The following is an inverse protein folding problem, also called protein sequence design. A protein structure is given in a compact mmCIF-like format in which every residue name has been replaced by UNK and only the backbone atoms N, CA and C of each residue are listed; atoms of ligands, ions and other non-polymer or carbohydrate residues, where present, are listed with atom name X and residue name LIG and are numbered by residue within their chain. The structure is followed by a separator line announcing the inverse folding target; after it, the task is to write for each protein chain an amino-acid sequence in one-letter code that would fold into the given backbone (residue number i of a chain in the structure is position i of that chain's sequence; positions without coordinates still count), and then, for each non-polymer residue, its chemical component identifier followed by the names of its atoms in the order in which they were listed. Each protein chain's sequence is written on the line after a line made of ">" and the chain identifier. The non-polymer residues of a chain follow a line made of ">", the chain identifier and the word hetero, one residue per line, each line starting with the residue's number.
data_IF_250362795379
#
_entry.id   IF_250362795379
#
_cell.length_a   1.000
_cell.length_b   1.000
_cell.length_c   1.000
_cell.angle_alpha   90.00
_cell.angle_beta   90.00
_cell.angle_gamma   90.00
#
_symmetry.space_group_name_H-M   'P 1'
#
loop_
_entity.id
_entity.type
_entity.pdbx_description
1 polymer ?
#
# COMPACT_ATOMS: atom_id res chain seq x y z
N UNK A 1 -11.48 -20.18 5.94
CA UNK A 1 -9.82 -19.91 6.63
C UNK A 1 -10.16 -18.97 7.71
N UNK A 2 -8.97 -19.41 8.36
CA UNK A 2 -9.39 -17.82 9.69
C UNK A 2 -8.91 -17.00 9.35
N UNK A 3 -9.48 -15.84 10.00
CA UNK A 3 -9.18 -14.36 10.07
C UNK A 3 -7.60 -14.33 9.62
N UNK A 4 -7.12 -14.87 11.04
CA UNK A 4 -5.66 -15.13 11.54
C UNK A 4 -4.97 -15.05 9.85
N UNK A 5 -4.99 -16.49 9.46
CA UNK A 5 -4.13 -16.66 8.37
C UNK A 5 -4.43 -16.02 7.80
N UNK A 6 -5.44 -15.09 7.24
CA UNK A 6 -5.21 -14.26 6.37
C UNK A 6 -4.20 -12.48 6.74
N UNK A 7 -4.56 -12.13 7.91
CA UNK A 7 -3.44 -11.20 7.95
C UNK A 7 -2.11 -11.68 8.00
N UNK A 8 -1.72 -12.92 8.58
CA UNK A 8 -0.17 -13.49 8.15
C UNK A 8 0.18 -13.45 6.81
N UNK A 9 -1.11 -13.58 5.83
CA UNK A 9 -0.67 -13.69 4.37
C UNK A 9 -0.38 -12.39 4.37
N UNK A 10 -1.50 -11.75 4.22
CA UNK A 10 -1.62 -10.62 3.64
C UNK A 10 -0.32 -9.21 4.04
N UNK A 11 0.11 -9.68 5.42
CA UNK A 11 0.47 -8.81 5.99
C UNK A 11 2.21 -8.85 5.23
N UNK A 12 2.84 -9.62 4.52
CA UNK A 12 3.89 -9.91 3.47
C UNK A 12 3.53 -9.19 2.05
N UNK A 13 2.11 -9.44 1.95
CA UNK A 13 2.35 -8.99 0.44
C UNK A 13 1.90 -7.51 0.24
N UNK A 14 1.08 -6.96 1.75
CA UNK A 14 1.51 -5.70 2.35
C UNK A 14 2.90 -4.98 1.90
N UNK A 15 4.14 -5.80 2.11
CA UNK A 15 5.79 -5.58 2.25
C UNK A 15 6.08 -5.25 0.77
N UNK A 16 5.32 -6.81 -0.25
CA UNK A 16 5.65 -6.27 -1.35
C UNK A 16 4.96 -4.73 -2.31
N UNK A 17 4.18 -4.69 -1.68
CA UNK A 17 3.20 -3.69 -2.50
C UNK A 17 4.15 -2.31 -2.04
N UNK A 18 4.60 -1.87 -0.93
CA UNK A 18 5.10 -0.40 -0.43
C UNK A 18 6.97 -1.10 -1.05
N UNK A 19 7.57 -1.71 -1.15
CA UNK A 19 8.36 -2.24 -1.81
C UNK A 19 8.62 -1.69 -3.44
N UNK A 20 7.59 -2.60 -4.34
CA UNK A 20 7.50 -2.72 -5.60
C UNK A 20 7.00 -1.45 -5.65
N UNK A 21 6.37 -0.08 -4.90
CA UNK A 21 5.74 1.29 -5.48
C UNK A 21 7.38 1.84 -5.83
N UNK A 22 7.84 1.38 -4.52
CA UNK A 22 9.46 2.64 -4.68
C UNK A 22 10.12 2.34 -5.77
N UNK A 23 10.27 1.04 -5.89
CA UNK A 23 11.42 0.33 -7.04
C UNK A 23 11.11 0.51 -8.56
N UNK A 24 9.76 0.75 -8.43
CA UNK A 24 8.82 0.92 -9.67
C UNK A 24 8.93 2.57 -10.24
N UNK A 25 8.57 3.33 -8.96
CA UNK A 25 8.63 4.86 -9.47
C UNK A 25 9.77 5.35 -9.28
N UNK A 26 11.17 4.76 -8.23
CA UNK A 26 12.11 5.61 -7.86
C UNK A 26 13.33 5.27 -9.53
N UNK A 27 12.76 4.35 -10.34
CA UNK A 27 13.58 4.25 -11.30
C UNK A 27 13.06 5.65 -12.63
N UNK A 28 12.15 6.10 -12.50
CA UNK A 28 12.17 7.42 -12.65
C UNK A 28 11.39 7.36 -14.18
N UNK A 29 10.85 6.14 -15.10
CA UNK A 29 10.37 6.13 -16.27
C UNK A 29 9.15 6.73 -16.42
N UNK A 30 9.42 7.63 -16.85
CA UNK A 30 8.64 8.89 -17.75
C UNK A 30 8.46 8.17 -19.56
N UNK A 31 7.15 7.44 -19.04
CA UNK A 31 6.12 6.95 -19.84
C UNK A 31 5.49 8.12 -20.40
N UNK A 32 6.16 8.71 -21.46
CA UNK A 32 4.77 9.70 -22.59
C UNK A 32 3.52 10.16 -22.30
N UNK A 33 2.97 10.88 -21.85
CA UNK A 33 1.50 10.45 -21.59
C UNK A 33 0.90 10.36 -20.39
N UNK A 34 1.83 10.62 -18.99
CA UNK A 34 1.30 9.95 -17.67
C UNK A 34 1.78 11.32 -16.83
N UNK A 35 1.13 11.65 -15.67
CA UNK A 35 1.79 12.95 -14.61
C UNK A 35 2.52 12.24 -13.77
N UNK A 36 3.55 12.86 -13.95
CA UNK A 36 4.79 13.23 -12.71
C UNK A 36 3.88 12.77 -11.69
N UNK A 37 4.30 11.66 -10.83
CA UNK A 37 3.85 11.67 -9.47
C UNK A 37 4.94 12.66 -8.41
N UNK A 38 4.60 13.43 -7.24
CA UNK A 38 5.46 14.15 -6.62
C UNK A 38 6.01 13.06 -6.44
N UNK A 39 7.31 13.63 -5.97
CA UNK A 39 8.16 12.60 -4.47
C UNK A 39 8.31 12.53 -3.10
N UNK A 40 6.83 13.53 -3.18
CA UNK A 40 6.80 13.77 -1.43
C UNK A 40 5.54 12.51 -1.97
N UNK A 41 4.88 12.71 -2.64
CA UNK A 41 3.51 11.46 -2.41
C UNK A 41 4.54 10.36 -2.62
N UNK A 42 5.06 9.85 -3.02
CA UNK A 42 6.17 8.44 -2.87
C UNK A 42 7.04 8.15 -1.33
N UNK A 43 7.52 9.68 -1.24
CA UNK A 43 8.14 9.08 0.18
C UNK A 43 7.14 8.90 1.11
N UNK A 44 5.69 9.48 1.02
CA UNK A 44 4.87 9.69 2.29
C UNK A 44 5.01 8.19 2.55
N UNK A 45 4.30 7.73 1.21
CA UNK A 45 3.56 6.03 0.79
C UNK A 45 4.62 4.60 1.38
N UNK A 46 5.92 5.34 0.81
CA UNK A 46 6.98 4.53 1.46
C UNK A 46 7.84 4.85 3.16
N UNK A 47 7.60 5.72 3.34
CA UNK A 47 8.02 6.21 5.02
C UNK A 47 6.49 5.12 5.91
N UNK A 48 5.50 5.80 5.25
CA UNK A 48 4.12 5.02 6.23
C UNK A 48 3.93 3.81 6.37
N UNK A 49 4.47 3.26 5.00
CA UNK A 49 4.34 1.76 4.84
C UNK A 49 5.07 0.95 5.49
N UNK A 50 6.09 1.31 5.48
CA UNK A 50 7.13 0.58 5.96
C UNK A 50 7.68 0.92 7.55
N UNK A 51 7.15 1.97 8.04
CA UNK A 51 6.55 2.36 9.24
C UNK A 51 5.26 1.51 10.34
N UNK A 52 4.16 1.28 9.02
CA UNK A 52 2.77 0.24 9.15
C UNK A 52 3.54 -0.93 9.36
N UNK A 53 4.20 -1.53 8.48
CA UNK A 53 4.55 -2.94 8.44
C UNK A 53 5.63 -3.05 9.71
N UNK A 54 6.62 -2.21 10.34
CA UNK A 54 7.61 -2.46 11.49
C UNK A 54 6.36 -2.82 12.56
N UNK A 55 5.35 -1.39 13.01
CA UNK A 55 4.54 -1.62 13.92
C UNK A 55 3.73 -2.80 13.80
N UNK A 56 3.40 -3.08 12.81
CA UNK A 56 2.29 -4.25 12.81
C UNK A 56 2.97 -5.97 12.73
N UNK A 57 3.83 -5.73 12.58
CA UNK A 57 5.07 -6.70 12.83
C UNK A 57 4.96 -7.40 14.50
N UNK A 58 5.50 -5.78 15.06
CA UNK A 58 6.06 -5.75 16.50
C UNK A 58 4.31 -6.02 17.01
N UNK A 59 3.54 -5.57 16.86
CA UNK A 59 1.66 -5.85 17.34
C UNK A 59 1.86 -7.62 17.35
N UNK A 60 1.85 -8.06 15.77
CA UNK A 60 1.66 -9.08 15.99
C UNK A 60 2.55 -10.26 16.78
N UNK A 61 3.56 -10.00 17.42
CA UNK A 61 4.96 -10.70 17.54
C UNK A 61 5.23 -10.81 19.01
N UNK A 62 4.36 -10.31 19.47
CA UNK A 62 4.38 -9.46 21.07
C UNK A 62 3.09 -10.03 21.79
N UNK A 63 3.23 -11.11 23.34
CA UNK A 63 1.55 -10.41 23.86
C UNK A 63 1.04 -9.77 23.96
N UNK A 64 -0.18 -9.54 23.97
CA UNK A 64 -1.33 -8.34 24.46
C UNK A 64 -0.95 -7.75 25.90
N UNK A 65 -0.36 -8.09 26.88
CA UNK A 65 -0.80 -7.86 28.39
C UNK A 65 1.14 -6.62 27.91
N UNK A 66 1.73 -6.88 26.60
CA UNK A 66 2.86 -6.08 26.52
C UNK A 66 2.97 -5.15 26.51
N UNK A 67 3.78 -3.44 26.86
CA UNK A 67 4.15 -2.60 25.74
C UNK A 67 4.08 -2.51 24.47
N UNK A 68 4.28 -3.72 23.73
CA UNK A 68 5.04 -3.91 22.42
C UNK A 68 3.70 -4.45 21.61
N UNK A 69 3.00 -5.26 22.27
CA UNK A 69 2.00 -5.93 21.89
C UNK A 69 0.66 -5.35 22.01
N UNK A 70 0.77 -4.46 22.89
CA UNK A 70 -0.72 -2.85 23.22
C UNK A 70 -0.86 -3.15 21.86
N UNK A 71 -2.84 -2.81 22.30
CA UNK A 71 -3.79 -1.96 21.73
C UNK A 71 -3.07 -0.78 20.86
N UNK A 72 -2.74 0.19 21.42
CA UNK A 72 -1.94 1.77 20.73
C UNK A 72 -1.08 1.07 20.09
N UNK A 73 -0.03 0.07 20.11
CA UNK A 73 0.74 0.08 18.80
C UNK A 73 -0.10 -0.73 17.65
N UNK A 74 -1.18 -1.51 17.60
CA UNK A 74 -1.77 -1.96 16.46
C UNK A 74 -2.83 -0.83 15.88
N UNK A 75 -3.09 0.49 16.78
CA UNK A 75 -4.04 1.58 16.53
C UNK A 75 -3.09 2.19 15.70
N UNK A 76 -1.59 2.56 16.22
CA UNK A 76 -1.15 3.45 15.49
C UNK A 76 -0.32 2.71 14.01
N UNK A 77 -0.02 1.34 14.12
CA UNK A 77 0.10 0.46 12.83
C UNK A 77 -0.87 0.95 11.86
N UNK A 78 -2.39 0.41 12.50
CA UNK A 78 -3.91 0.46 11.26
C UNK A 78 -3.55 2.01 10.92
N UNK A 79 -2.90 3.16 11.61
CA UNK A 79 -3.57 4.92 11.21
C UNK A 79 -2.24 4.40 9.98
N UNK A 80 -0.99 4.03 10.41
CA UNK A 80 0.28 4.25 8.94
C UNK A 80 -0.56 3.37 7.61
N UNK A 81 -0.90 2.39 7.93
CA UNK A 81 -1.48 1.75 7.02
C UNK A 81 -2.72 2.19 6.40
N UNK A 82 -3.61 3.05 6.56
CA UNK A 82 -4.46 3.44 6.00
C UNK A 82 -4.04 4.67 5.46
N UNK A 83 -3.50 5.91 6.25
CA UNK A 83 -2.06 6.71 5.28
C UNK A 83 -1.97 5.94 3.95
N UNK A 84 -0.88 4.60 3.68
CA UNK A 84 -0.39 4.03 2.60
C UNK A 84 -1.41 3.97 1.70
N UNK A 85 -2.84 3.41 2.29
CA UNK A 85 -3.42 3.27 1.49
C UNK A 85 -4.12 3.96 0.62
N UNK A 86 -4.35 4.70 1.09
CA UNK A 86 -4.86 6.29 0.67
C UNK A 86 -3.41 7.08 -0.65
N UNK A 87 -2.44 6.88 0.03
CA UNK A 87 -1.52 7.47 -0.60
C UNK A 87 -1.29 6.66 -1.75
N UNK A 88 -1.52 5.72 -1.96
CA UNK A 88 -1.49 4.42 -3.11
C UNK A 88 -2.72 4.61 -3.45
N UNK A 89 -3.73 5.06 -3.47
CA UNK A 89 -4.94 5.08 -4.22
C UNK A 89 -4.59 6.61 -5.34
N UNK A 90 -3.95 7.49 -4.64
CA UNK A 90 -3.78 9.05 -5.04
C UNK A 90 -2.41 8.62 -6.19
N UNK A 91 -1.49 7.68 -5.94
CA UNK A 91 -0.58 7.44 -6.59
C UNK A 91 -0.83 6.64 -7.94
N UNK A 92 -2.28 5.96 -8.11
CA UNK A 92 -3.34 5.73 -9.02
C UNK A 92 -3.77 6.70 -9.92
N UNK A 93 -3.98 8.04 -9.35
CA UNK A 93 -4.48 9.08 -10.36
C UNK A 93 -3.74 9.80 -11.81
N UNK A 94 -2.59 8.68 -11.54
CA UNK A 94 -1.44 9.09 -12.66
C UNK A 94 -2.17 8.50 -13.93
N UNK A 95 -3.21 7.26 -13.55
CA UNK A 95 -3.59 6.62 -14.91
C UNK A 95 -4.93 7.21 -15.23
N UNK A 96 -5.38 8.18 -14.41
CA UNK A 96 -6.75 8.79 -15.35
C UNK A 96 -6.10 9.30 -16.49
N UNK A 97 -7.33 9.23 -17.50
CA UNK A 97 -6.95 9.76 -18.71
C UNK A 97 -7.19 10.60 -18.61
N UNK A 98 -6.17 11.68 -19.43
CA UNK A 98 -5.72 12.90 -19.78
C UNK A 98 -6.89 13.41 -21.30
N UNK A 99 -7.83 13.85 -21.19
CA UNK A 99 -8.82 14.92 -22.19
C UNK A 99 -8.20 16.00 -22.48
N UNK A 100 -7.67 15.74 -24.00
CA UNK A 100 -6.82 16.69 -24.69
C UNK A 100 -6.23 16.75 -26.01
N UNK A 101 -6.13 17.67 -26.48
CA UNK A 101 -5.81 17.33 -27.90
C UNK A 101 -4.09 17.42 -28.24
N UNK A 102 -3.30 17.30 -26.83
CA UNK A 102 -1.84 17.03 -26.71
C UNK A 102 -2.15 15.61 -26.18
N UNK A 103 -2.53 14.90 -25.60
CA UNK A 103 -2.82 13.60 -24.67
C UNK A 103 -1.95 12.95 -26.15
N UNK A 104 -0.39 12.27 -25.35
CA UNK A 104 0.25 11.34 -26.25
C UNK A 104 -0.36 9.74 -25.97
N UNK A 105 0.50 8.98 -26.73
CA UNK A 105 -0.33 8.05 -27.31
C UNK A 105 0.18 6.72 -26.12
N UNK A 106 -1.13 6.55 -25.80
CA UNK A 106 -1.36 5.25 -24.63
C UNK A 106 0.09 4.05 -24.26
N UNK A 107 0.27 4.26 -23.30
CA UNK A 107 1.50 3.27 -22.88
C UNK A 107 1.04 2.45 -23.29
N UNK A 108 2.11 1.23 -23.87
CA UNK A 108 1.78 -0.27 -24.51
C UNK A 108 1.19 -1.06 -23.42
N UNK A 109 0.11 -1.80 -23.67
CA UNK A 109 -0.54 -2.71 -23.14
C UNK A 109 0.59 -4.48 -22.79
N UNK A 110 1.58 -3.84 -21.90
CA UNK A 110 2.21 -4.74 -21.03
C UNK A 110 1.35 -4.83 -19.38
N UNK A 111 2.01 -6.31 -19.17
CA UNK A 111 1.31 -6.21 -17.59
C UNK A 111 1.76 -5.43 -16.82
N UNK A 112 3.20 -5.67 -16.36
CA UNK A 112 4.26 -5.22 -15.91
C UNK A 112 4.65 -3.74 -15.89
N UNK A 113 4.68 -2.93 -17.00
CA UNK A 113 4.91 -1.42 -17.16
C UNK A 113 3.32 -0.93 -17.72
N UNK A 114 2.18 -1.58 -17.54
CA UNK A 114 0.67 -0.94 -17.44
C UNK A 114 0.04 -0.66 -16.16
N UNK A 115 -0.93 -0.23 -16.06
CA UNK A 115 -2.08 0.39 -14.98
C UNK A 115 -2.18 -1.39 -14.28
N UNK A 116 -2.31 -2.05 -14.92
CA UNK A 116 -2.96 -3.17 -13.93
C UNK A 116 -1.91 -3.78 -12.57
N UNK A 117 -1.09 -4.12 -12.98
CA UNK A 117 -0.15 -4.11 -11.64
C UNK A 117 -0.03 -3.08 -10.64
N UNK A 118 -0.40 -2.15 -10.50
CA UNK A 118 -0.82 -0.91 -10.14
C UNK A 118 -2.25 -1.05 -9.26
N UNK A 119 -2.87 -0.96 -9.82
CA UNK A 119 -4.08 -0.97 -9.51
C UNK A 119 -4.42 -1.96 -8.89
N UNK A 120 -4.31 -3.66 -9.01
CA UNK A 120 -3.99 -4.86 -8.00
C UNK A 120 -3.44 -4.56 -6.64
N UNK A 121 -2.20 -3.69 -6.40
CA UNK A 121 -1.27 -3.84 -5.58
C UNK A 121 -1.85 -2.96 -4.58
N UNK A 122 -2.88 -1.96 -5.49
CA UNK A 122 -3.56 -0.29 -3.86
C UNK A 122 -4.31 -1.22 -4.32
N UNK A 123 -5.44 -1.45 -4.62
CA UNK A 123 -6.72 -1.92 -4.53
C UNK A 123 -6.47 -3.52 -3.28
N UNK A 124 -5.58 -4.39 -3.93
CA UNK A 124 -4.88 -4.95 -2.40
C UNK A 124 -4.75 -4.82 -1.70
N UNK A 125 -4.07 -3.45 -1.39
CA UNK A 125 -3.46 -2.78 -0.19
C UNK A 125 -4.41 -2.28 0.65
N UNK A 126 -5.48 -1.62 -0.22
CA UNK A 126 -7.19 -1.09 0.98
C UNK A 126 -8.06 -2.32 1.39
N UNK A 127 -7.98 -3.31 0.62
CA UNK A 127 -8.80 -4.93 0.94
C UNK A 127 -7.80 -5.31 2.31
N UNK A 128 -6.66 -5.47 1.92
CA UNK A 128 -5.94 -5.50 3.00
C UNK A 128 -5.87 -4.71 4.70
N UNK A 129 -6.06 -3.51 4.38
CA UNK A 129 -6.04 -2.56 5.66
C UNK A 129 -7.82 -2.80 5.83
N UNK A 130 -8.71 -2.93 5.08
CA UNK A 130 -9.63 -3.53 5.88
C UNK A 130 -9.96 -4.54 6.55
N UNK A 131 -9.22 -5.95 6.12
CA UNK A 131 -9.26 -7.00 6.92
C UNK A 131 -8.00 -6.54 8.25
N UNK A 132 -7.34 -5.80 8.09
CA UNK A 132 -6.41 -5.85 9.29
C UNK A 132 -6.90 -5.13 10.51
N UNK A 133 -8.18 -4.32 9.53
CA UNK A 133 -9.34 -3.42 10.44
C UNK A 133 -10.20 -3.95 11.46
N UNK A 134 -10.64 -5.14 10.25
CA UNK A 134 -11.07 -5.95 10.87
C UNK A 134 -10.95 -7.42 11.79
N UNK A 135 -9.70 -7.64 11.67
CA UNK A 135 -9.09 -8.55 12.52
C UNK A 135 -8.51 -7.81 13.85
N UNK A 136 -8.48 -7.18 13.84
CA UNK A 136 -8.13 -6.39 15.13
C UNK A 136 -9.15 -5.80 15.89
N UNK A 137 -10.63 -5.38 15.41
CA UNK A 137 -11.79 -5.15 16.23
C UNK A 137 -12.10 -6.29 16.73
N UNK A 138 -12.05 -7.34 16.01
CA UNK A 138 -12.77 -8.54 16.82
C UNK A 138 -11.94 -9.42 17.60
N UNK A 139 -10.64 -8.69 17.87
CA UNK A 139 -9.51 -9.46 18.59
C UNK A 139 -9.31 -11.36 17.91
N UNK A 140 -9.10 -10.81 16.32
CA UNK A 140 -8.93 -12.18 15.96
C UNK A 140 -7.01 -12.36 16.04
N UNK A 141 -6.45 -11.12 16.59
CA UNK A 141 -4.96 -11.12 16.14
C UNK A 141 -4.90 -9.78 17.22
#
# INVERSE_FOLDING_TARGET
>A
MSTEILVYVLTPLAAVVVVLTRLRLARGDATAGHSQISSRLLLLHTVAGSAALVLWVVFLAFPEDSFLGGSVIGIVALGFFWVTAIAGLLILMRWLPTRGKHAGDKATDSWSKGPGLSVLAHVGMLVGVVVFTFAYLTSAV
#
